data_IF_414353059773
#
_entry.id   IF_414353059773
#
_cell.length_a   1.000
_cell.length_b   1.000
_cell.length_c   1.000
_cell.angle_alpha   90.00
_cell.angle_beta   90.00
_cell.angle_gamma   90.00
#
_symmetry.space_group_name_H-M   'P 1'
#
loop_
_entity.id
_entity.type
_entity.pdbx_description
1 polymer ?
#
# COMPACT_ATOMS: atom_id res chain seq x y z
N UNK A 1 24.26 23.67 -9.25
CA UNK A 1 22.64 23.62 -9.27
C UNK A 1 22.02 24.04 -9.75
N UNK A 2 21.49 23.49 -10.19
CA UNK A 2 20.34 23.80 -11.52
C UNK A 2 18.70 24.19 -10.60
N UNK A 3 18.83 25.53 -10.35
CA UNK A 3 17.67 26.49 -10.53
C UNK A 3 17.08 26.03 -11.39
N UNK A 4 16.25 25.06 -11.10
CA UNK A 4 14.53 24.93 -11.70
C UNK A 4 13.87 26.50 -11.64
N UNK A 5 13.57 26.50 -13.04
CA UNK A 5 12.41 27.83 -13.46
C UNK A 5 11.04 27.32 -12.50
N UNK A 6 10.69 28.72 -11.84
CA UNK A 6 9.48 28.80 -11.05
C UNK A 6 8.59 28.41 -11.93
N UNK A 7 7.98 27.54 -13.19
CA UNK A 7 7.22 27.03 -13.81
C UNK A 7 6.42 25.99 -13.54
N UNK A 8 4.97 26.03 -13.10
CA UNK A 8 4.59 25.01 -12.92
C UNK A 8 4.43 23.72 -11.58
N UNK A 9 4.40 23.92 -10.60
CA UNK A 9 4.14 23.01 -9.52
C UNK A 9 2.94 22.56 -9.40
N UNK A 10 2.55 21.36 -9.57
CA UNK A 10 1.13 20.97 -9.49
C UNK A 10 0.62 21.58 -8.09
N UNK A 11 -0.74 21.56 -8.41
CA UNK A 11 -1.70 22.30 -7.17
C UNK A 11 -1.54 21.12 -6.50
N UNK A 12 -1.57 21.27 -5.12
CA UNK A 12 -2.42 20.48 -4.38
C UNK A 12 -3.32 19.89 -4.44
N UNK A 13 -3.91 17.97 -4.22
CA UNK A 13 -4.82 17.39 -4.92
C UNK A 13 -6.41 18.17 -3.58
N UNK A 14 -5.83 18.15 -2.29
CA UNK A 14 -6.90 18.43 -1.48
C UNK A 14 -7.46 20.28 -1.39
N UNK A 15 -6.21 21.10 -1.37
CA UNK A 15 -6.79 22.08 -0.98
C UNK A 15 -6.39 23.38 -2.53
N UNK A 16 -5.92 22.54 -3.67
CA UNK A 16 -5.50 23.47 -4.61
C UNK A 16 -4.52 24.47 -4.69
N UNK A 17 -3.71 24.24 -3.59
CA UNK A 17 -2.40 25.49 -3.46
C UNK A 17 -1.14 24.99 -3.90
N UNK A 18 -0.06 25.82 -4.45
CA UNK A 18 0.89 25.69 -5.91
C UNK A 18 2.16 25.40 -4.76
N UNK A 19 2.09 24.67 -3.91
CA UNK A 19 2.51 24.27 -2.43
C UNK A 19 3.13 22.70 -2.19
N UNK A 20 3.20 22.17 -3.51
CA UNK A 20 3.43 20.68 -2.82
C UNK A 20 4.48 20.13 -2.44
N UNK A 21 4.62 19.64 -0.83
CA UNK A 21 6.06 18.99 -0.53
C UNK A 21 6.19 17.75 -1.08
N UNK A 22 5.24 17.32 -1.41
CA UNK A 22 5.76 15.31 -1.77
C UNK A 22 4.56 15.14 -2.71
N UNK A 23 5.06 13.48 -3.20
CA UNK A 23 4.19 12.70 -3.91
C UNK A 23 3.43 11.61 -2.80
N UNK A 24 2.61 11.43 -3.17
CA UNK A 24 1.97 10.14 -2.59
C UNK A 24 1.62 9.82 -4.24
N UNK A 25 1.96 8.39 -4.12
CA UNK A 25 2.11 7.26 -5.60
C UNK A 25 2.08 5.65 -4.98
N UNK A 26 1.06 5.19 -6.51
CA UNK A 26 1.54 3.76 -6.05
C UNK A 26 2.52 3.20 -7.26
N UNK A 27 3.57 2.52 -6.75
CA UNK A 27 4.15 1.74 -7.90
C UNK A 27 3.49 1.21 -8.70
N UNK A 28 2.61 0.67 -8.45
CA UNK A 28 1.63 0.04 -9.25
C UNK A 28 1.20 0.27 -10.66
N UNK A 29 1.26 1.64 -10.51
CA UNK A 29 0.27 2.38 -11.05
C UNK A 29 1.56 3.02 -12.23
N UNK A 30 1.08 3.68 -13.34
CA UNK A 30 1.80 4.65 -14.30
C UNK A 30 2.57 6.11 -13.19
N UNK A 31 3.39 6.42 -13.85
CA UNK A 31 3.77 7.52 -13.18
C UNK A 31 3.03 8.70 -12.95
N UNK A 32 1.92 8.92 -13.95
CA UNK A 32 1.01 9.49 -14.05
C UNK A 32 -0.24 9.42 -12.86
N UNK A 33 0.18 8.14 -11.62
CA UNK A 33 -1.14 8.07 -11.00
C UNK A 33 0.07 8.70 -9.56
N UNK A 34 0.03 10.39 -9.17
CA UNK A 34 1.16 11.12 -7.93
C UNK A 34 -0.57 12.00 -7.47
N UNK A 35 -0.56 11.59 -6.18
CA UNK A 35 -1.67 12.67 -5.66
C UNK A 35 -0.31 13.81 -5.31
N UNK A 36 -0.24 15.28 -5.80
CA UNK A 36 0.22 16.43 -4.67
C UNK A 36 -0.35 16.32 -3.60
N UNK A 37 0.46 16.08 -2.42
CA UNK A 37 0.11 16.93 -1.27
C UNK A 37 0.81 18.37 -0.62
N UNK A 38 -0.26 19.35 -0.26
CA UNK A 38 0.94 20.31 0.72
C UNK A 38 1.32 19.38 2.13
N UNK A 39 2.28 20.24 3.02
CA UNK A 39 2.24 19.89 3.85
C UNK A 39 1.13 19.64 4.85
N UNK A 40 0.31 20.94 4.73
CA UNK A 40 -0.89 20.58 5.55
C UNK A 40 -2.09 19.53 5.34
N UNK A 41 -2.00 19.39 4.15
CA UNK A 41 -3.16 18.13 3.98
C UNK A 41 -2.12 17.17 4.06
N UNK A 42 -1.44 16.87 3.72
CA UNK A 42 -0.56 15.57 3.89
C UNK A 42 -0.51 15.20 5.32
N UNK A 43 -0.24 16.22 6.40
CA UNK A 43 -0.08 16.08 8.15
C UNK A 43 -1.99 15.95 8.36
N UNK A 44 -2.90 16.12 7.52
CA UNK A 44 -4.47 16.17 8.06
C UNK A 44 -4.63 14.58 7.65
N UNK A 45 -4.32 14.12 6.30
CA UNK A 45 -4.27 12.79 5.90
C UNK A 45 -3.52 11.64 7.03
N UNK A 46 -2.68 12.59 7.75
CA UNK A 46 -2.28 11.56 8.81
C UNK A 46 -0.87 10.51 7.96
N UNK A 47 0.00 10.36 9.23
CA UNK A 47 0.60 9.22 8.35
C UNK A 47 0.00 7.89 7.26
N UNK A 48 0.58 7.52 6.29
CA UNK A 48 0.32 6.24 5.87
C UNK A 48 0.83 5.31 6.85
N UNK A 49 0.56 4.26 6.55
CA UNK A 49 1.65 3.13 7.16
C UNK A 49 3.26 2.80 6.78
N UNK A 50 3.93 2.12 7.50
CA UNK A 50 5.29 1.80 7.40
C UNK A 50 5.19 0.70 6.84
N UNK A 51 6.26 0.62 5.70
CA UNK A 51 6.25 -1.10 5.12
C UNK A 51 7.43 -1.22 5.57
N UNK A 52 7.07 -2.72 6.25
CA UNK A 52 8.13 -3.22 6.81
C UNK A 52 8.63 -4.78 6.48
N UNK A 53 9.33 -5.08 5.58
CA UNK A 53 9.79 -6.47 4.82
C UNK A 53 10.48 -6.92 5.90
N UNK A 54 9.98 -7.50 7.32
CA UNK A 54 10.99 -8.00 8.00
C UNK A 54 10.45 -9.92 8.25
N UNK A 55 11.61 -9.98 8.73
CA UNK A 55 12.06 -11.70 8.97
C UNK A 55 11.48 -11.69 10.65
N UNK A 56 11.39 -10.90 11.27
CA UNK A 56 11.22 -11.12 12.81
C UNK A 56 9.74 -10.11 13.65
N UNK A 57 9.13 -10.92 14.65
CA UNK A 57 7.82 -10.46 14.93
C UNK A 57 7.83 -8.94 15.47
N UNK A 58 9.32 -8.87 16.35
CA UNK A 58 9.61 -7.49 17.29
C UNK A 58 9.47 -5.80 16.27
N UNK A 59 9.56 -6.28 14.79
CA UNK A 59 9.57 -4.82 14.09
C UNK A 59 8.09 -4.72 13.28
N UNK A 60 7.53 -5.14 13.57
CA UNK A 60 6.12 -4.87 12.89
C UNK A 60 5.18 -4.43 14.16
N UNK A 61 4.02 -3.94 14.17
CA UNK A 61 3.06 -4.04 14.56
C UNK A 61 1.50 -4.67 14.16
N UNK A 62 1.44 -5.05 13.15
CA UNK A 62 -0.09 -5.39 11.66
C UNK A 62 0.80 -6.48 10.91
N UNK A 63 0.60 -7.71 11.27
CA UNK A 63 0.67 -8.62 9.71
C UNK A 63 -0.11 -8.41 8.50
N UNK A 64 0.49 -7.66 7.54
CA UNK A 64 -0.48 -7.87 6.36
C UNK A 64 0.04 -8.47 5.45
N UNK A 65 0.78 -9.86 5.54
CA UNK A 65 1.04 -10.81 5.22
C UNK A 65 0.32 -12.12 4.80
N UNK A 66 0.04 -13.04 3.91
CA UNK A 66 -0.33 -14.37 3.96
C UNK A 66 0.12 -15.00 5.15
N UNK A 67 -1.43 -15.80 5.49
CA UNK A 67 -0.78 -16.89 7.20
C UNK A 67 -1.49 -18.17 6.68
N UNK A 68 -0.44 -19.35 6.38
CA UNK A 68 -1.05 -20.41 6.80
C UNK A 68 -1.96 -20.33 7.49
N UNK A 69 -3.24 -21.10 7.62
CA UNK A 69 -4.14 -21.57 8.82
C UNK A 69 -2.87 -23.04 9.22
N UNK A 70 -2.92 -22.81 10.82
CA UNK A 70 -2.18 -24.01 11.55
C UNK A 70 -2.64 -25.47 11.35
N UNK A 71 -3.40 -25.93 10.07
CA UNK A 71 -4.01 -26.78 9.90
C UNK A 71 -3.23 -27.17 8.11
N UNK A 72 -2.77 -28.48 8.35
CA UNK A 72 -2.20 -28.98 7.18
C UNK A 72 -3.08 -28.89 5.76
N UNK A 73 -2.66 -28.58 4.95
CA UNK A 73 -3.81 -28.56 3.84
C UNK A 73 -4.88 -26.97 3.65
N UNK A 74 -4.83 -26.51 4.50
CA UNK A 74 -5.75 -25.70 5.15
C UNK A 74 -5.27 -24.01 3.71
N UNK A 75 -6.08 -23.70 3.39
CA UNK A 75 -5.89 -22.33 2.06
C UNK A 75 -6.04 -21.50 3.37
N UNK A 76 -4.70 -20.16 2.37
CA UNK A 76 -3.95 -19.44 3.40
C UNK A 76 -5.11 -18.10 3.67
N UNK A 77 -4.60 -17.54 4.31
CA UNK A 77 -5.29 -16.33 5.03
C UNK A 77 -5.51 -15.25 4.20
N UNK A 78 -6.01 -14.58 3.52
CA UNK A 78 -5.82 -13.33 3.06
C UNK A 78 -6.95 -12.27 2.84
N UNK A 79 -7.12 -11.27 1.76
CA UNK A 79 -8.06 -10.14 1.96
C UNK A 79 -9.25 -10.77 1.99
N UNK A 80 -9.32 -11.77 0.61
CA UNK A 80 -11.16 -12.46 -0.02
C UNK A 80 -11.34 -13.54 1.25
N UNK A 81 -10.99 -14.46 1.89
CA UNK A 81 -11.50 -15.49 2.76
C UNK A 81 -11.34 -15.24 4.09
N UNK A 82 -10.72 -13.68 4.89
CA UNK A 82 -10.52 -13.42 6.25
C UNK A 82 -11.05 -12.28 6.67
N UNK A 83 -11.77 -12.53 7.59
CA UNK A 83 -12.45 -11.12 8.15
C UNK A 83 -11.43 -10.04 8.83
N UNK A 84 -11.64 -8.85 8.70
CA UNK A 84 -11.01 -8.02 9.67
C UNK A 84 -11.58 -8.34 10.93
N UNK A 85 -10.59 -8.24 12.03
CA UNK A 85 -9.23 -7.90 12.37
C UNK A 85 -8.19 -8.89 11.96
N UNK A 86 -8.79 -10.07 11.34
CA UNK A 86 -8.05 -11.55 11.88
C UNK A 86 -6.95 -11.87 10.92
N UNK A 87 -5.64 -12.05 11.80
CA UNK A 87 -4.53 -12.13 10.84
C UNK A 87 -4.13 -13.32 9.29
N UNK A 88 -3.96 -12.19 8.60
CA UNK A 88 -4.56 -12.60 7.05
C UNK A 88 -4.94 -11.39 6.51
N UNK A 89 -5.57 -10.62 6.86
CA UNK A 89 -7.02 -9.89 6.30
C UNK A 89 -6.60 -9.00 5.35
N UNK A 90 -5.11 -8.53 5.37
CA UNK A 90 -4.68 -7.67 4.27
C UNK A 90 -3.76 -8.87 3.31
N UNK A 91 -3.43 -9.78 3.52
CA UNK A 91 -2.75 -10.99 2.76
C UNK A 91 -3.28 -10.26 1.06
N UNK A 92 -2.22 -10.88 0.06
CA UNK A 92 -2.46 -11.02 -1.17
C UNK A 92 -3.46 -12.41 -1.56
N UNK A 93 -4.95 -12.11 -2.35
CA UNK A 93 -5.02 -14.12 -2.47
C UNK A 93 -4.58 -14.48 -3.19
N UNK A 94 -3.56 -13.31 -4.73
CA UNK A 94 -3.11 -13.74 -5.78
C UNK A 94 -1.59 -14.71 -5.76
N UNK A 95 -1.04 -15.49 -5.88
CA UNK A 95 0.04 -16.39 -5.91
C UNK A 95 0.61 -15.90 -7.07
N UNK A 96 2.07 -16.09 -6.96
CA UNK A 96 2.91 -15.98 -8.48
C UNK A 96 2.61 -17.15 -8.96
N UNK A 97 2.91 -17.24 -10.41
CA UNK A 97 3.10 -18.41 -10.90
C UNK A 97 4.60 -19.19 -11.38
N UNK A 98 5.09 -17.94 -11.13
CA UNK A 98 6.89 -17.57 -11.90
C UNK A 98 7.56 -16.36 -11.01
N UNK A 99 8.75 -16.56 -10.82
CA UNK A 99 9.20 -15.38 -10.23
C UNK A 99 9.63 -14.09 -11.40
N UNK A 100 9.11 -14.17 -12.20
CA UNK A 100 9.08 -12.85 -13.38
C UNK A 100 8.58 -11.76 -13.10
N UNK A 101 9.43 -10.90 -13.28
CA UNK A 101 8.69 -9.20 -12.66
C UNK A 101 6.91 -8.60 -13.20
N UNK A 102 7.02 -9.23 -14.55
CA UNK A 102 5.88 -9.35 -15.07
C UNK A 102 4.27 -10.11 -14.62
N UNK A 103 4.39 -11.54 -13.68
CA UNK A 103 4.11 -11.91 -12.58
C UNK A 103 3.56 -11.47 -11.89
N UNK A 104 4.52 -10.42 -11.33
CA UNK A 104 4.24 -9.73 -10.21
C UNK A 104 3.83 -8.38 -10.56
N UNK A 105 3.46 -7.81 -11.48
CA UNK A 105 3.02 -6.70 -11.52
C UNK A 105 1.11 -7.68 -11.73
N UNK A 106 1.34 -8.41 -12.84
CA UNK A 106 -0.07 -8.95 -12.71
C UNK A 106 -0.53 -9.51 -11.42
N UNK A 107 -0.04 -9.84 -10.43
CA UNK A 107 -0.67 -10.47 -9.31
C UNK A 107 -0.52 -8.94 -8.18
N UNK A 108 -0.02 -8.17 -8.43
CA UNK A 108 -0.01 -6.44 -7.81
C UNK A 108 -1.42 -6.21 -8.35
N UNK A 109 -1.15 -5.94 -9.32
CA UNK A 109 -2.66 -5.40 -10.48
C UNK A 109 -3.80 -5.62 -9.98
N UNK A 110 -3.77 -7.10 -9.88
CA UNK A 110 -5.40 -7.93 -9.86
C UNK A 110 -5.58 -7.75 -8.35
N UNK A 111 -4.78 -7.71 -6.90
CA UNK A 111 -4.56 -7.49 -5.13
C UNK A 111 -5.49 -6.06 -5.41
N UNK A 112 -4.34 -5.07 -6.05
CA UNK A 112 -5.60 -3.58 -6.23
C UNK A 112 -6.53 -3.73 -6.56
N UNK A 113 -7.23 -4.30 -7.92
CA UNK A 113 -8.58 -4.43 -8.02
C UNK A 113 -9.82 -4.68 -7.01
N UNK A 114 -9.19 -5.97 -6.07
CA UNK A 114 -9.95 -6.33 -4.98
C UNK A 114 -9.85 -5.80 -4.13
N UNK A 115 -8.52 -5.27 -3.52
CA UNK A 115 -8.31 -4.17 -2.64
C UNK A 115 -9.76 -2.90 -2.82
N UNK A 116 -9.78 -2.49 -3.75
CA UNK A 116 -10.66 -1.38 -3.67
C UNK A 116 -12.16 -1.92 -4.49
N UNK A 117 -12.40 -2.76 -4.59
CA UNK A 117 -13.35 -3.51 -4.33
C UNK A 117 -14.28 -3.50 -2.71
N UNK A 118 -13.09 -3.78 -2.36
CA UNK A 118 -13.08 -4.32 -0.84
C UNK A 118 -13.82 -3.16 -0.15
N UNK A 119 -12.53 -2.54 -0.55
CA UNK A 119 -12.87 -0.43 0.23
C UNK A 119 -14.19 -0.03 -0.15
N UNK A 120 -15.19 -0.23 -1.85
CA UNK A 120 -16.26 0.22 -2.14
C UNK A 120 -17.34 -0.33 -1.41
N UNK A 121 -17.15 -1.57 -0.76
CA UNK A 121 -18.29 -2.34 -0.62
C UNK A 121 -18.60 -2.72 1.44
N UNK A 122 -17.44 -2.45 1.65
CA UNK A 122 -17.29 -2.80 3.20
C UNK A 122 -16.55 -1.73 3.97
N UNK A 123 -17.37 -0.99 4.33
CA UNK A 123 -17.09 0.38 4.98
C UNK A 123 -16.32 -0.33 6.53
N UNK A 124 -16.65 -1.12 7.20
CA UNK A 124 -15.99 -1.77 7.81
C UNK A 124 -14.75 -1.67 7.93
N UNK A 125 -14.58 -2.72 6.79
CA UNK A 125 -13.20 -2.99 5.96
C UNK A 125 -12.45 -1.37 5.98
N UNK A 126 -12.75 -0.61 5.35
CA UNK A 126 -12.58 0.81 5.17
C UNK A 126 -12.18 1.46 6.53
N UNK A 127 -13.16 1.49 7.65
CA UNK A 127 -13.04 2.15 8.65
C UNK A 127 -11.84 1.53 9.18
N UNK A 128 -11.16 0.30 9.40
CA UNK A 128 -9.99 -0.45 9.72
C UNK A 128 -8.88 -0.43 9.39
N UNK A 129 -9.08 0.10 8.05
CA UNK A 129 -7.84 0.17 7.09
C UNK A 129 -7.62 1.54 7.91
N UNK A 130 -8.13 2.50 7.87
CA UNK A 130 -7.74 3.86 8.69
C UNK A 130 -7.44 3.74 9.45
N UNK A 131 -7.41 2.74 10.48
CA UNK A 131 -6.80 2.61 11.80
C UNK A 131 -5.55 2.12 11.78
N UNK A 132 -5.21 2.08 10.67
CA UNK A 132 -3.28 1.50 10.51
C UNK A 132 -2.41 2.40 9.97
N UNK A 133 -3.24 3.76 9.95
CA UNK A 133 -2.22 5.06 9.72
C UNK A 133 -1.19 4.80 11.02
N UNK A 134 0.10 5.22 10.95
CA UNK A 134 1.15 5.00 11.77
C UNK A 134 1.88 3.56 12.32
N UNK A 135 0.81 2.84 11.34
CA UNK A 135 1.41 1.82 12.24
C UNK A 135 2.97 0.97 11.44
N UNK A 136 3.76 0.14 11.67
CA UNK A 136 4.77 -0.58 11.37
C UNK A 136 4.12 -2.13 10.50
N UNK A 137 3.61 -2.35 9.18
CA UNK A 137 2.60 -3.40 8.90
C UNK A 137 3.64 -3.90 8.03
N UNK A 138 3.79 -5.07 8.16
CA UNK A 138 4.58 -6.30 7.63
C UNK A 138 3.83 -7.35 6.81
N UNK A 139 5.33 -7.46 5.75
CA UNK A 139 5.05 -8.72 4.31
C UNK A 139 5.65 -9.32 4.25
N UNK A 140 6.32 -10.66 3.82
CA UNK A 140 7.11 -11.36 3.49
C UNK A 140 7.22 -11.80 1.75
N UNK A 141 6.51 -10.54 1.05
CA UNK A 141 6.52 -10.34 -0.17
C UNK A 141 7.56 -10.06 -0.97
N UNK A 142 8.47 -9.52 0.29
CA UNK A 142 10.09 -9.34 -0.17
C UNK A 142 11.01 -10.32 0.46
N UNK A 143 12.10 -9.99 0.26
CA UNK A 143 13.43 -10.28 1.04
C UNK A 143 13.39 -9.47 2.34
N UNK A 144 14.24 -9.85 2.98
CA UNK A 144 14.08 -9.03 4.32
C UNK A 144 15.89 -8.04 4.31
N UNK A 145 16.37 -8.66 3.35
CA UNK A 145 17.66 -7.81 2.70
C UNK A 145 17.25 -6.91 1.56
N UNK A 146 15.78 -6.32 1.43
CA UNK A 146 15.42 -5.71 0.76
C UNK A 146 14.73 -4.31 1.36
N UNK A 147 16.00 -2.90 0.99
CA UNK A 147 15.18 -1.52 2.27
C UNK A 147 14.46 -1.12 1.02
N UNK A 148 13.25 -0.03 1.33
CA UNK A 148 12.84 1.17 1.25
C UNK A 148 13.23 2.52 1.90
N UNK A 149 13.04 3.83 1.01
CA UNK A 149 12.72 3.58 -0.30
C UNK A 149 14.17 3.34 -1.59
N UNK A 150 13.68 2.14 -2.65
CA UNK A 150 14.90 2.11 -3.12
C UNK A 150 14.80 1.03 -4.73
N UNK A 151 15.48 1.31 -5.58
CA UNK A 151 15.05 0.32 -6.82
C UNK A 151 14.28 -0.68 -7.32
N UNK A 152 13.62 -1.32 -6.30
CA UNK A 152 13.27 -2.71 -6.10
C UNK A 152 11.79 -2.77 -6.13
N UNK A 153 11.39 -3.46 -6.92
CA UNK A 153 9.67 -4.44 -7.24
C UNK A 153 8.95 -3.90 -6.27
N UNK A 154 7.33 -3.80 -6.47
CA UNK A 154 6.85 -3.48 -5.40
C UNK A 154 6.26 -4.39 -4.79
N UNK A 155 5.75 -4.40 -3.89
CA UNK A 155 4.78 -5.32 -2.96
C UNK A 155 3.38 -4.98 -3.08
N UNK A 156 2.21 -5.69 -2.10
CA UNK A 156 0.83 -5.65 -1.91
C UNK A 156 0.64 -4.45 -1.12
N UNK A 157 1.84 -4.15 0.22
CA UNK A 157 1.58 -3.07 0.84
C UNK A 157 2.17 -1.89 0.53
N UNK A 158 2.56 -1.70 -0.25
CA UNK A 158 2.94 -0.31 -1.55
C UNK A 158 1.71 0.45 -2.05
N UNK A 159 0.25 -0.66 -2.50
CA UNK A 159 -0.72 -0.35 -2.74
C UNK A 159 -1.94 -0.36 -1.35
N UNK A 160 -1.73 -0.87 -0.12
CA UNK A 160 -2.57 -0.52 1.02
C UNK A 160 -1.77 0.55 1.40
N UNK A 161 -1.18 1.13 1.66
CA UNK A 161 -0.46 2.67 1.64
C UNK A 161 -1.19 4.06 0.72
N UNK A 162 -0.54 3.48 -0.68
CA UNK A 162 -1.39 4.48 -1.67
C UNK A 162 -3.02 4.23 -1.39
N UNK A 163 -3.56 3.37 -0.93
CA UNK A 163 -4.86 3.53 -1.28
C UNK A 163 -5.79 4.44 0.02
N UNK A 164 -5.11 4.12 1.02
CA UNK A 164 -5.20 4.35 2.28
C UNK A 164 -4.29 6.11 2.04
N UNK A 165 -3.72 6.59 1.52
CA UNK A 165 -3.10 7.69 1.60
C UNK A 165 -4.11 8.58 0.53
N UNK A 166 -5.25 7.66 -0.23
CA UNK A 166 -6.20 8.02 -0.90
C UNK A 166 -5.75 8.83 -2.44
N UNK A 167 -4.37 7.55 -2.84
CA UNK A 167 -4.40 7.84 -4.33
C UNK A 167 -5.30 7.42 -5.53
N UNK A 168 -7.11 6.72 -4.84
CA UNK A 168 -7.66 5.77 -5.46
C UNK A 168 -8.72 6.81 -4.84
N UNK A 169 -9.25 7.86 -4.37
CA UNK A 169 -10.02 8.53 -4.04
C UNK A 169 -10.37 9.40 -5.39
N UNK A 170 -11.69 9.38 -5.95
CA UNK A 170 -12.10 10.08 -7.39
C UNK A 170 -12.45 9.54 -8.03
N UNK A 171 -12.47 7.55 -8.07
CA UNK A 171 -12.26 7.23 -9.47
C UNK A 171 -13.60 5.69 -9.56
#
# INVERSE_FOLDING_TARGET
MNSRTPGSWPLCNDCGERRPKGFVQCPVDNEDLRVPLCEECSNERGPGIEVCHVRYDSDWEVNGGRISANVPGSEKRHLDNTSFPAPGWLGNPHQMENESGAERWRVLRAYRQDLLNKLREDSLFAFHLGELRGCRVACWCRSSLETWPGDRDPCHLDIVHAALMGVYADR
#
